data_IF_178738680499
#
_entry.id   IF_178738680499
#
_cell.length_a   1.000
_cell.length_b   1.000
_cell.length_c   1.000
_cell.angle_alpha   90.00
_cell.angle_beta   90.00
_cell.angle_gamma   90.00
#
_symmetry.space_group_name_H-M   'P 1'
#
loop_
_entity.id
_entity.type
_entity.pdbx_description
1 polymer ?
#
# COMPACT_ATOMS: atom_id res chain seq x y z
N UNK A 1 -13.03 -16.26 -4.64
CA UNK A 1 -13.17 -17.65 -5.65
C UNK A 1 -12.51 -17.55 -6.77
N UNK A 2 -11.65 -16.71 -7.72
CA UNK A 2 -10.51 -16.92 -8.75
C UNK A 2 -9.39 -17.56 -7.89
N UNK A 3 -9.13 -17.05 -6.60
CA UNK A 3 -8.21 -17.38 -6.01
C UNK A 3 -7.77 -18.99 -5.39
N UNK A 4 -9.15 -19.92 -5.66
CA UNK A 4 -9.30 -20.76 -4.59
C UNK A 4 -8.98 -21.90 -6.19
N UNK A 5 -9.47 -21.26 -7.49
CA UNK A 5 -9.79 -21.86 -9.02
C UNK A 5 -8.04 -21.88 -9.18
N UNK A 6 -7.60 -20.45 -8.80
CA UNK A 6 -5.91 -20.68 -9.14
C UNK A 6 -5.48 -21.55 -8.46
N UNK A 7 -5.11 -22.29 -7.07
CA UNK A 7 -4.57 -22.73 -5.98
C UNK A 7 -4.82 -24.21 -6.44
N UNK A 8 -6.10 -24.15 -6.51
CA UNK A 8 -6.55 -25.86 -6.54
C UNK A 8 -5.82 -26.22 -8.06
N UNK A 9 -5.65 -25.46 -9.05
CA UNK A 9 -5.19 -25.56 -10.43
C UNK A 9 -3.20 -25.28 -9.89
N UNK A 10 -2.91 -25.01 -9.43
CA UNK A 10 -1.01 -25.05 -8.86
C UNK A 10 -1.25 -26.37 -8.16
N UNK A 11 -2.04 -26.54 -7.25
CA UNK A 11 -1.71 -27.80 -6.23
C UNK A 11 -1.88 -29.26 -7.06
N UNK A 12 -2.85 -29.08 -8.22
CA UNK A 12 -3.16 -30.22 -8.66
C UNK A 12 -2.45 -30.30 -10.28
N UNK A 13 -1.77 -29.11 -10.26
CA UNK A 13 -0.65 -29.15 -11.61
C UNK A 13 0.07 -29.61 -10.77
N UNK A 14 1.25 -29.74 -9.71
CA UNK A 14 1.97 -30.31 -9.06
C UNK A 14 2.47 -31.39 -8.33
N UNK A 15 1.24 -31.69 -8.23
CA UNK A 15 0.88 -33.41 -8.28
C UNK A 15 1.03 -33.87 -9.77
N UNK A 16 0.16 -33.47 -10.38
CA UNK A 16 0.21 -34.26 -11.67
C UNK A 16 1.69 -34.06 -12.57
N UNK A 17 2.22 -33.05 -12.68
CA UNK A 17 3.83 -33.16 -12.98
C UNK A 17 4.82 -33.71 -11.91
N UNK A 18 4.30 -34.18 -10.73
CA UNK A 18 5.68 -34.89 -9.43
C UNK A 18 5.30 -36.18 -10.28
N UNK A 19 4.17 -36.68 -10.35
CA UNK A 19 3.66 -37.86 -10.84
C UNK A 19 3.47 -38.28 -12.18
N UNK A 20 3.99 -37.78 -13.13
CA UNK A 20 4.66 -37.34 -14.77
C UNK A 20 5.92 -37.72 -14.33
N UNK A 21 6.96 -37.23 -14.15
CA UNK A 21 8.43 -37.07 -13.44
C UNK A 21 8.88 -38.50 -13.18
N UNK A 22 8.28 -38.44 -12.05
CA UNK A 22 8.47 -40.04 -11.22
C UNK A 22 7.47 -41.31 -11.87
N UNK A 23 6.79 -41.40 -12.57
CA UNK A 23 6.86 -41.82 -13.45
C UNK A 23 7.70 -42.15 -14.68
N UNK A 24 8.32 -41.60 -15.11
CA UNK A 24 9.35 -41.46 -16.66
C UNK A 24 10.54 -42.06 -15.97
N UNK A 25 11.32 -41.69 -14.15
CA UNK A 25 12.36 -42.13 -13.85
C UNK A 25 11.89 -43.65 -13.25
N UNK A 26 10.94 -43.93 -13.18
CA UNK A 26 11.11 -45.43 -12.81
C UNK A 26 11.18 -46.23 -14.15
N UNK A 27 10.33 -45.81 -15.43
CA UNK A 27 10.37 -47.22 -16.18
C UNK A 27 11.95 -46.78 -17.09
N UNK A 28 12.76 -45.92 -16.69
CA UNK A 28 14.38 -46.01 -17.29
C UNK A 28 15.02 -46.62 -16.84
N UNK A 29 15.33 -47.32 -15.64
CA UNK A 29 16.39 -48.72 -15.44
C UNK A 29 15.68 -49.67 -15.48
N UNK A 30 13.90 -50.33 -16.05
CA UNK A 30 13.74 -51.50 -16.47
C UNK A 30 14.11 -51.61 -17.69
N UNK A 31 13.94 -50.82 -18.48
CA UNK A 31 14.64 -50.62 -20.15
C UNK A 31 15.74 -51.68 -20.61
N UNK A 32 16.90 -51.47 -19.17
CA UNK A 32 18.35 -51.91 -19.61
C UNK A 32 18.55 -53.09 -19.08
N UNK A 33 17.73 -53.81 -17.83
CA UNK A 33 17.69 -55.19 -17.39
C UNK A 33 17.02 -56.10 -17.88
N UNK A 34 16.20 -55.83 -18.79
CA UNK A 34 15.65 -57.21 -19.58
C UNK A 34 15.77 -57.92 -20.31
N UNK A 35 16.82 -57.35 -21.14
CA UNK A 35 17.69 -58.28 -21.94
C UNK A 35 19.24 -59.12 -21.24
N UNK A 36 19.14 -59.53 -19.93
CA UNK A 36 19.50 -60.08 -19.40
C UNK A 36 19.30 -61.37 -18.98
N UNK A 37 18.09 -61.18 -18.45
CA UNK A 37 17.02 -62.51 -18.21
C UNK A 37 16.69 -63.22 -19.27
N UNK A 38 15.86 -62.68 -20.51
CA UNK A 38 16.14 -63.09 -21.56
C UNK A 38 16.86 -63.81 -22.57
N UNK A 39 18.22 -62.85 -22.32
CA UNK A 39 19.76 -64.01 -22.68
C UNK A 39 19.95 -64.96 -22.10
N UNK A 40 20.03 -65.05 -20.50
CA UNK A 40 19.99 -66.53 -20.03
C UNK A 40 18.86 -67.26 -20.27
N UNK A 41 17.71 -66.94 -20.42
CA UNK A 41 16.56 -68.33 -20.63
C UNK A 41 16.62 -68.81 -21.63
N UNK A 42 17.03 -68.06 -22.83
CA UNK A 42 17.67 -68.57 -24.06
C UNK A 42 18.41 -69.06 -24.25
N UNK A 43 19.56 -69.02 -23.75
CA UNK A 43 21.22 -70.03 -23.59
C UNK A 43 20.73 -71.31 -22.80
N UNK A 44 19.66 -71.41 -21.95
CA UNK A 44 19.40 -72.78 -20.69
C UNK A 44 17.80 -73.50 -22.11
N UNK A 45 17.71 -72.74 -22.97
CA UNK A 45 16.48 -72.88 -23.74
C UNK A 45 17.34 -73.97 -24.78
N UNK A 46 18.29 -73.09 -25.26
CA UNK A 46 18.89 -74.18 -26.34
C UNK A 46 19.48 -74.91 -26.19
N UNK A 47 20.23 -75.13 -25.14
CA UNK A 47 20.79 -76.31 -24.39
C UNK A 47 20.30 -77.24 -24.35
N UNK A 48 18.93 -77.33 -23.13
CA UNK A 48 18.73 -78.23 -22.73
C UNK A 48 17.14 -78.70 -22.94
N UNK A 49 16.40 -77.79 -23.58
CA UNK A 49 15.13 -77.50 -24.01
C UNK A 49 14.13 -77.18 -23.03
N UNK A 50 12.73 -77.16 -22.90
CA UNK A 50 11.91 -76.73 -22.14
C UNK A 50 11.93 -77.35 -20.83
N UNK A 51 12.50 -78.71 -20.55
CA UNK A 51 12.80 -79.16 -19.09
C UNK A 51 13.88 -78.51 -18.56
N UNK A 52 14.87 -77.72 -19.34
CA UNK A 52 15.44 -77.35 -18.44
C UNK A 52 15.70 -75.77 -17.93
N UNK A 53 15.31 -75.22 -19.23
CA UNK A 53 14.18 -73.96 -18.83
C UNK A 53 13.04 -74.61 -17.79
N UNK A 54 12.28 -74.79 -17.58
CA UNK A 54 11.11 -75.14 -16.10
C UNK A 54 12.49 -75.13 -14.98
N UNK A 55 13.42 -75.89 -14.78
CA UNK A 55 14.09 -76.05 -13.48
C UNK A 55 14.91 -75.21 -13.30
N UNK A 56 15.50 -74.31 -14.40
CA UNK A 56 16.08 -73.26 -14.36
C UNK A 56 15.22 -71.78 -14.04
N UNK A 57 14.10 -72.03 -14.17
CA UNK A 57 12.98 -70.90 -13.93
C UNK A 57 12.74 -71.27 -12.19
N UNK A 58 12.83 -72.53 -11.69
CA UNK A 58 12.46 -73.05 -10.30
C UNK A 58 12.98 -72.83 -9.86
N UNK A 59 14.67 -72.84 -9.82
CA UNK A 59 15.63 -72.44 -8.68
C UNK A 59 15.97 -70.96 -8.84
N UNK A 60 16.12 -69.99 -10.00
CA UNK A 60 16.03 -68.79 -10.18
C UNK A 60 15.09 -68.23 -9.66
N UNK A 61 13.85 -68.75 -9.62
CA UNK A 61 12.65 -67.85 -9.27
C UNK A 61 12.68 -67.27 -8.23
N UNK A 62 13.16 -67.45 -7.18
CA UNK A 62 14.26 -66.36 -5.98
C UNK A 62 15.50 -65.53 -5.71
N UNK A 63 15.78 -65.96 -6.57
CA UNK A 63 17.29 -65.13 -7.01
C UNK A 63 17.32 -63.81 -7.81
N UNK A 64 16.31 -63.54 -7.79
CA UNK A 64 16.02 -62.36 -8.65
C UNK A 64 15.41 -61.47 -7.28
N UNK A 65 16.22 -60.28 -7.14
CA UNK A 65 15.32 -59.69 -6.01
C UNK A 65 14.31 -58.78 -6.28
N UNK A 66 13.00 -58.54 -5.17
CA UNK A 66 11.72 -57.82 -5.40
C UNK A 66 11.19 -57.98 -7.04
N UNK A 67 11.38 -59.48 -7.62
CA UNK A 67 10.73 -59.59 -8.63
C UNK A 67 10.54 -60.83 -9.61
N UNK A 68 9.32 -60.89 -9.54
CA UNK A 68 8.93 -62.85 -10.24
C UNK A 68 8.93 -62.42 -11.61
N UNK A 69 9.47 -63.55 -12.18
CA UNK A 69 9.97 -63.97 -13.60
C UNK A 69 8.98 -65.31 -13.86
N UNK A 70 8.10 -64.82 -15.00
CA UNK A 70 7.25 -65.38 -15.88
C UNK A 70 7.65 -65.67 -17.43
N UNK A 71 7.50 -66.79 -17.55
CA UNK A 71 8.00 -67.36 -19.05
C UNK A 71 6.46 -68.23 -20.03
N UNK A 72 5.69 -67.34 -20.34
CA UNK A 72 4.26 -67.41 -21.08
C UNK A 72 4.77 -67.90 -22.41
N UNK A 73 4.21 -69.24 -22.32
CA UNK A 73 3.84 -70.50 -23.44
C UNK A 73 3.12 -69.88 -24.33
N UNK A 74 3.28 -70.38 -25.93
CA UNK A 74 2.66 -70.47 -27.16
C UNK A 74 0.96 -70.29 -26.69
N UNK A 75 0.58 -71.13 -25.49
CA UNK A 75 -0.61 -71.24 -25.26
C UNK A 75 -1.46 -69.81 -24.06
N UNK A 76 -0.78 -68.93 -23.47
CA UNK A 76 -0.89 -68.31 -22.72
C UNK A 76 -0.44 -68.38 -21.67
N UNK A 77 0.42 -69.65 -21.25
CA UNK A 77 0.19 -70.17 -19.75
C UNK A 77 1.80 -70.09 -19.23
N UNK A 78 1.95 -69.76 -17.81
CA UNK A 78 3.20 -69.91 -17.54
C UNK A 78 3.74 -71.24 -17.59
N UNK A 79 5.21 -71.35 -18.07
CA UNK A 79 5.43 -72.51 -17.87
C UNK A 79 5.61 -73.33 -16.49
N UNK A 80 5.54 -72.75 -15.86
CA UNK A 80 5.55 -73.62 -14.25
C UNK A 80 4.10 -73.47 -13.84
N UNK A 81 3.13 -73.12 -14.95
CA UNK A 81 1.85 -73.37 -14.02
C UNK A 81 1.35 -72.23 -13.36
N UNK A 82 2.08 -71.30 -12.84
CA UNK A 82 1.96 -70.61 -11.95
C UNK A 82 0.18 -69.56 -12.60
N UNK A 83 -0.61 -68.95 -11.42
CA UNK A 83 -1.42 -68.39 -11.35
C UNK A 83 -0.65 -66.92 -11.83
N UNK A 84 -0.84 -66.30 -12.79
CA UNK A 84 -0.59 -64.75 -13.29
C UNK A 84 -0.73 -64.11 -12.24
N UNK A 85 0.03 -63.17 -11.94
CA UNK A 85 -0.44 -62.10 -10.98
C UNK A 85 -1.49 -60.85 -11.78
N UNK A 86 -2.23 -59.93 -11.20
CA UNK A 86 -2.84 -59.27 -11.99
C UNK A 86 -2.45 -58.34 -12.68
N UNK A 87 -0.74 -57.76 -11.93
CA UNK A 87 0.08 -57.14 -12.55
C UNK A 87 0.66 -57.70 -14.25
N UNK A 88 0.81 -59.28 -14.12
CA UNK A 88 1.40 -59.85 -15.24
C UNK A 88 0.49 -59.97 -16.20
N UNK A 89 -0.94 -59.82 -15.73
CA UNK A 89 -1.47 -60.28 -16.53
C UNK A 89 -1.98 -58.97 -17.51
N UNK A 90 -2.24 -57.86 -16.65
CA UNK A 90 -2.22 -56.73 -17.36
C UNK A 90 -1.34 -56.17 -18.20
N UNK A 91 0.21 -56.68 -18.16
CA UNK A 91 1.26 -56.49 -18.96
C UNK A 91 1.35 -57.36 -20.19
N UNK A 92 0.53 -58.52 -19.59
CA UNK A 92 0.49 -59.20 -21.20
C UNK A 92 -0.29 -58.53 -22.13
N UNK A 93 -1.37 -57.97 -21.46
CA UNK A 93 -2.83 -57.44 -22.03
C UNK A 93 -1.84 -56.42 -23.74
N UNK A 94 -1.61 -55.83 -22.44
CA UNK A 94 -0.60 -54.46 -22.90
C UNK A 94 0.68 -55.11 -24.01
N UNK A 95 1.30 -55.87 -23.71
CA UNK A 95 2.13 -56.34 -24.76
C UNK A 95 1.14 -57.20 -26.31
N UNK A 96 0.65 -57.54 -25.81
CA UNK A 96 -0.40 -58.35 -27.27
C UNK A 96 -0.87 -57.56 -27.83
N UNK A 97 -1.53 -56.04 -27.13
CA UNK A 97 -2.17 -55.13 -27.69
C UNK A 97 -0.95 -54.25 -28.50
N UNK A 98 -0.07 -54.07 -28.32
CA UNK A 98 0.64 -53.24 -29.61
C UNK A 98 1.42 -54.33 -30.49
N UNK A 99 1.25 -55.58 -30.19
CA UNK A 99 1.83 -56.85 -31.14
C UNK A 99 1.05 -56.65 -32.69
N UNK A 100 -0.40 -56.32 -32.20
CA UNK A 100 -1.38 -56.28 -33.15
C UNK A 100 -1.52 -55.12 -34.06
N UNK A 101 -1.04 -53.97 -33.33
CA UNK A 101 -0.81 -52.61 -33.87
C UNK A 101 0.40 -52.55 -34.92
N UNK A 102 1.34 -53.37 -34.72
CA UNK A 102 2.16 -53.05 -35.58
C UNK A 102 2.12 -54.03 -36.31
N UNK A 103 1.07 -54.89 -36.70
CA UNK A 103 0.83 -56.38 -38.17
C UNK A 103 0.35 -55.26 -39.08
N UNK A 104 0.33 -54.02 -39.11
CA UNK A 104 -0.76 -53.95 -40.89
C UNK A 104 0.86 -53.93 -41.50
N UNK A 105 0.66 -54.54 -42.97
CA UNK A 105 1.57 -54.49 -43.64
C UNK A 105 2.00 -53.20 -44.32
N UNK A 106 3.57 -53.23 -45.46
CA UNK A 106 3.56 -52.20 -45.69
C UNK A 106 3.27 -51.99 -47.45
N UNK A 107 2.12 -51.36 -47.80
CA UNK A 107 1.69 -51.09 -49.12
C UNK A 107 2.89 -50.04 -49.76
N UNK A 108 3.35 -51.10 -50.56
CA UNK A 108 4.16 -50.85 -51.58
C UNK A 108 5.49 -51.07 -52.26
N UNK A 109 5.04 -52.40 -52.59
CA UNK A 109 6.14 -52.72 -53.65
C UNK A 109 6.47 -52.36 -55.54
N UNK A 110 7.78 -51.49 -55.08
CA UNK A 110 8.04 -50.90 -56.65
C UNK A 110 9.43 -51.71 -56.98
N UNK A 111 9.42 -51.55 -58.14
CA UNK A 111 10.62 -52.89 -58.89
C UNK A 111 12.05 -52.67 -58.54
N UNK A 112 12.50 -54.08 -57.96
CA UNK A 112 14.00 -53.77 -57.70
C UNK A 112 15.05 -53.76 -59.21
N UNK A 113 16.02 -53.18 -58.64
CA UNK A 113 17.08 -52.74 -59.55
C UNK A 113 18.15 -53.53 -59.57
N UNK A 114 18.81 -55.05 -59.98
CA UNK A 114 20.09 -55.10 -59.86
C UNK A 114 21.25 -54.55 -60.02
N UNK A 115 22.50 -54.59 -59.38
CA UNK A 115 23.64 -54.78 -59.44
C UNK A 115 24.29 -54.55 -58.44
N UNK A 116 25.21 -56.21 -58.10
CA UNK A 116 26.51 -55.84 -58.66
C UNK A 116 27.39 -56.09 -57.63
N UNK A 117 28.38 -56.98 -57.01
CA UNK A 117 29.48 -57.42 -56.69
C UNK A 117 30.22 -56.44 -55.93
N UNK A 118 30.50 -57.55 -54.69
CA UNK A 118 32.04 -57.02 -54.05
C UNK A 118 31.62 -57.43 -52.70
N UNK A 119 32.83 -58.21 -52.31
CA UNK A 119 33.13 -58.52 -50.95
C UNK A 119 33.74 -57.33 -49.84
N UNK A 120 33.48 -57.73 -48.89
CA UNK A 120 34.51 -57.35 -47.48
C UNK A 120 34.32 -55.83 -47.38
N UNK A 121 33.58 -55.89 -45.99
CA UNK A 121 33.60 -54.82 -44.70
C UNK A 121 33.44 -55.41 -43.47
N UNK A 122 34.58 -55.42 -43.01
CA UNK A 122 34.27 -55.25 -41.61
C UNK A 122 34.26 -54.21 -40.55
N UNK A 123 33.56 -54.58 -39.72
CA UNK A 123 32.83 -53.21 -38.72
C UNK A 123 32.99 -51.80 -39.24
N UNK A 124 31.66 -51.71 -39.77
CA UNK A 124 31.32 -50.12 -39.36
C UNK A 124 30.06 -49.79 -38.16
N UNK A 125 30.36 -48.97 -37.74
CA UNK A 125 29.58 -48.57 -36.87
C UNK A 125 28.22 -48.54 -37.09
N UNK A 126 26.84 -48.04 -36.74
CA UNK A 126 25.61 -47.87 -37.06
C UNK A 126 25.49 -46.21 -36.86
N UNK A 127 25.20 -45.50 -37.71
CA UNK A 127 24.58 -44.15 -37.74
C UNK A 127 23.95 -43.84 -36.73
N UNK A 128 23.93 -42.68 -36.31
CA UNK A 128 22.98 -42.37 -34.83
C UNK A 128 21.87 -42.50 -34.97
N UNK A 129 20.57 -43.00 -35.81
CA UNK A 129 19.63 -43.27 -35.91
C UNK A 129 18.70 -43.44 -34.39
N UNK A 130 17.44 -43.20 -34.22
CA UNK A 130 16.52 -42.66 -33.38
C UNK A 130 16.54 -44.00 -33.35
N UNK A 131 17.10 -44.62 -31.62
CA UNK A 131 16.63 -45.99 -31.61
C UNK A 131 15.67 -45.46 -30.50
N UNK A 132 14.34 -45.97 -31.30
CA UNK A 132 13.57 -46.17 -30.48
C UNK A 132 13.36 -47.92 -30.22
N UNK A 133 13.53 -47.89 -28.09
CA UNK A 133 13.77 -48.96 -27.56
C UNK A 133 12.40 -50.13 -28.08
N UNK A 134 12.01 -51.03 -28.61
CA UNK A 134 11.15 -52.12 -28.78
C UNK A 134 10.39 -51.76 -27.99
N UNK A 135 9.29 -51.59 -27.69
CA UNK A 135 8.52 -51.97 -26.11
C UNK A 135 7.64 -53.56 -26.73
N UNK A 136 8.30 -54.28 -27.58
CA UNK A 136 7.65 -55.42 -27.37
C UNK A 136 8.51 -56.52 -26.14
N UNK A 137 7.04 -57.20 -25.47
CA UNK A 137 8.45 -58.34 -24.48
C UNK A 137 9.08 -59.11 -24.98
N UNK A 138 10.59 -59.39 -24.40
CA UNK A 138 11.54 -59.99 -24.64
C UNK A 138 11.01 -61.15 -24.97
N UNK A 139 10.83 -61.96 -26.46
CA UNK A 139 10.95 -63.49 -27.06
C UNK A 139 11.66 -64.29 -26.66
N UNK A 140 12.00 -65.55 -26.63
CA UNK A 140 12.82 -66.22 -27.01
C UNK A 140 12.12 -67.35 -28.08
N UNK A 141 12.94 -67.89 -29.01
CA UNK A 141 12.65 -68.86 -29.59
C UNK A 141 12.75 -70.29 -29.55
N UNK A 142 12.27 -71.71 -29.48
CA UNK A 142 12.74 -72.69 -29.28
C UNK A 142 13.64 -73.62 -30.42
N UNK A 143 14.06 -74.59 -30.47
CA UNK A 143 14.32 -75.48 -31.23
C UNK A 143 13.11 -75.88 -32.70
N UNK A 144 12.05 -75.58 -31.42
CA UNK A 144 10.83 -76.29 -32.47
C UNK A 144 10.39 -74.96 -33.26
N UNK A 145 10.76 -73.97 -33.10
CA UNK A 145 9.96 -72.52 -33.71
C UNK A 145 8.98 -72.13 -32.89
N UNK A 146 9.01 -72.85 -31.50
CA UNK A 146 8.10 -71.89 -30.28
C UNK A 146 8.31 -71.22 -29.88
N UNK A 147 7.29 -70.15 -29.64
CA UNK A 147 7.81 -68.33 -28.91
C UNK A 147 7.41 -68.19 -27.71
N UNK A 148 8.34 -68.06 -26.77
CA UNK A 148 8.36 -67.64 -25.53
C UNK A 148 8.52 -66.44 -24.86
N UNK A 149 7.48 -65.94 -24.28
CA UNK A 149 7.57 -64.26 -24.17
C UNK A 149 7.89 -64.39 -22.42
N UNK A 150 8.92 -63.85 -22.47
CA UNK A 150 9.55 -63.55 -21.00
C UNK A 150 8.88 -62.27 -19.83
N UNK A 151 8.14 -62.11 -19.30
CA UNK A 151 7.70 -61.04 -18.42
C UNK A 151 8.99 -60.97 -16.84
N UNK A 152 8.42 -59.88 -16.73
CA UNK A 152 9.31 -59.56 -15.31
C UNK A 152 8.42 -58.64 -14.25
N UNK A 153 7.92 -58.50 -12.99
CA UNK A 153 6.63 -58.15 -12.25
C UNK A 153 7.42 -57.94 -11.12
N UNK A 154 7.36 -56.67 -10.68
CA UNK A 154 7.74 -56.39 -9.26
C UNK A 154 7.43 -57.31 -8.22
N UNK A 155 7.85 -57.96 -7.11
CA UNK A 155 7.08 -58.26 -6.09
C UNK A 155 6.38 -57.62 -5.04
N UNK A 156 6.93 -56.52 -4.83
CA UNK A 156 6.40 -55.44 -3.87
C UNK A 156 5.84 -54.37 -4.81
N UNK A 157 4.45 -53.71 -4.70
CA UNK A 157 3.96 -52.54 -5.17
C UNK A 157 5.15 -51.07 -4.98
N UNK A 158 5.20 -50.83 -5.45
CA UNK A 158 6.17 -49.78 -5.80
C UNK A 158 5.38 -48.36 -4.82
N UNK A 159 6.33 -47.77 -4.43
CA UNK A 159 5.83 -46.50 -3.39
C UNK A 159 4.54 -45.66 -4.39
N UNK A 160 4.34 -45.85 -5.94
CA UNK A 160 3.61 -45.38 -7.05
C UNK A 160 2.36 -46.18 -7.21
N UNK A 161 2.32 -47.62 -6.96
CA UNK A 161 1.78 -48.62 -6.51
C UNK A 161 0.70 -48.64 -5.60
N UNK A 162 1.30 -48.14 -4.45
CA UNK A 162 0.70 -47.52 -3.35
C UNK A 162 -0.17 -46.31 -2.78
N UNK A 163 0.43 -45.41 -3.96
CA UNK A 163 0.41 -44.26 -4.11
C UNK A 163 -1.48 -44.40 -5.04
N UNK A 164 -1.20 -45.21 -5.77
CA UNK A 164 -2.14 -45.43 -6.89
C UNK A 164 -3.81 -45.66 -6.07
N UNK A 165 -3.57 -46.46 -4.45
CA UNK A 165 -4.77 -46.98 -4.21
C UNK A 165 -5.64 -45.90 -3.67
N UNK A 166 -6.73 -45.73 -4.23
CA UNK A 166 -7.89 -44.26 -4.30
C UNK A 166 -7.53 -43.93 -2.50
N UNK A 167 -7.89 -44.97 -1.71
CA UNK A 167 -7.81 -43.97 -0.40
C UNK A 167 -6.79 -43.05 -0.23
N UNK A 168 -5.60 -43.77 -0.44
CA UNK A 168 -4.02 -42.74 -0.22
C UNK A 168 -4.21 -41.33 -0.82
N UNK A 169 -4.70 -41.66 -2.43
CA UNK A 169 -4.64 -40.21 -2.95
C UNK A 169 -6.03 -39.29 -2.54
N UNK A 170 -7.11 -40.30 -2.12
CA UNK A 170 -8.54 -39.01 -1.50
C UNK A 170 -7.60 -38.29 -0.56
N UNK A 171 -7.35 -39.17 0.51
CA UNK A 171 -6.50 -38.47 1.72
C UNK A 171 -5.47 -37.37 1.81
N UNK A 172 -4.91 -37.63 1.14
CA UNK A 172 -3.61 -36.69 0.22
C UNK A 172 -4.30 -35.64 -0.59
N UNK A 173 -5.73 -35.29 -1.09
CA UNK A 173 -6.63 -34.29 -1.61
C UNK A 173 -7.15 -33.62 -0.54
N UNK A 174 -7.51 -34.56 0.62
CA UNK A 174 -8.51 -33.75 1.90
C UNK A 174 -7.66 -33.21 2.50
N UNK A 175 -6.59 -33.31 2.60
CA UNK A 175 -4.98 -33.12 3.57
C UNK A 175 -5.21 -31.72 2.79
N UNK A 176 -4.87 -31.47 1.55
CA UNK A 176 -4.65 -30.33 0.39
C UNK A 176 -5.74 -29.34 0.43
N UNK A 177 -6.59 -30.12 0.30
CA UNK A 177 -8.29 -28.77 0.58
C UNK A 177 -8.22 -28.43 1.76
N UNK A 178 -8.06 -28.90 2.86
CA UNK A 178 -7.89 -28.63 4.22
C UNK A 178 -6.99 -27.77 4.54
N UNK A 179 -5.64 -27.77 4.35
CA UNK A 179 -4.32 -26.86 4.44
C UNK A 179 -4.85 -25.41 3.73
N UNK A 180 -5.54 -25.56 2.18
CA UNK A 180 -5.38 -24.56 1.56
C UNK A 180 -6.90 -23.60 2.05
N UNK A 181 -7.93 -24.49 2.80
CA UNK A 181 -9.44 -23.86 3.06
C UNK A 181 -8.65 -23.18 4.29
N UNK A 182 -7.51 -23.15 5.53
CA UNK A 182 -7.03 -22.70 6.65
C UNK A 182 -6.07 -22.06 5.97
N UNK A 183 -5.06 -21.73 4.93
CA UNK A 183 -4.81 -20.34 4.32
C UNK A 183 -5.48 -19.61 4.37
N UNK A 184 -6.36 -19.75 3.05
CA UNK A 184 -7.38 -18.53 2.64
C UNK A 184 -7.99 -18.36 3.70
N UNK A 185 -8.39 -18.69 4.62
CA UNK A 185 -9.14 -18.41 6.10
C UNK A 185 -8.37 -17.24 6.88
N UNK A 186 -7.30 -17.91 7.01
CA UNK A 186 -6.65 -17.04 8.15
C UNK A 186 -5.85 -15.79 6.88
N UNK A 187 -5.24 -16.00 5.64
CA UNK A 187 -5.22 -14.56 5.06
C UNK A 187 -6.52 -13.54 4.64
N UNK A 188 -7.91 -14.12 4.59
CA UNK A 188 -8.77 -13.36 4.53
C UNK A 188 -9.34 -12.40 5.83
N UNK A 189 -8.82 -13.01 6.92
CA UNK A 189 -9.09 -12.68 8.12
C UNK A 189 -7.62 -11.58 8.99
N UNK A 190 -6.53 -11.53 7.96
CA UNK A 190 -5.20 -10.66 8.04
C UNK A 190 -5.52 -9.84 6.73
N UNK A 191 -5.61 -9.88 6.19
CA UNK A 191 -5.89 -8.72 4.47
C UNK A 191 -6.97 -8.01 4.50
N UNK A 192 -8.43 -8.80 4.35
CA UNK A 192 -9.72 -8.68 4.07
C UNK A 192 -10.51 -7.60 5.20
N UNK A 193 -10.48 -8.09 6.37
CA UNK A 193 -10.95 -7.80 7.22
C UNK A 193 -10.45 -6.20 7.68
N UNK A 194 -9.32 -5.87 8.02
CA UNK A 194 -8.35 -4.82 7.90
C UNK A 194 -8.53 -3.70 7.11
N UNK A 195 -8.73 -3.80 5.47
CA UNK A 195 -9.22 -3.26 4.69
C UNK A 195 -10.61 -2.81 4.48
N UNK A 196 -11.08 -3.61 4.70
CA UNK A 196 -12.97 -3.65 4.93
C UNK A 196 -13.25 -2.34 6.06
N UNK A 197 -12.13 -2.56 7.42
CA UNK A 197 -12.41 -1.36 8.37
C UNK A 197 -11.72 0.31 7.96
N UNK A 198 -11.05 -0.12 6.64
CA UNK A 198 -10.25 1.51 6.36
C UNK A 198 -11.96 1.57 5.26
N UNK A 199 -12.21 0.97 4.95
CA UNK A 199 -13.72 1.18 3.64
C UNK A 199 -14.88 1.10 4.85
N UNK A 200 -14.85 1.21 6.08
CA UNK A 200 -16.14 1.79 6.96
C UNK A 200 -15.65 2.94 7.41
N UNK A 201 -14.61 3.62 7.92
CA UNK A 201 -14.25 4.07 8.40
C UNK A 201 -14.23 5.40 7.42
N UNK A 202 -13.53 5.02 6.12
CA UNK A 202 -13.85 5.89 4.92
C UNK A 202 -15.18 7.14 4.91
N UNK A 203 -16.27 5.49 4.64
CA UNK A 203 -17.77 5.45 4.59
C UNK A 203 -18.32 6.20 5.57
N UNK A 204 -17.96 6.12 6.96
CA UNK A 204 -18.21 6.93 7.79
C UNK A 204 -18.29 8.22 8.14
N UNK A 205 -16.68 8.88 8.01
CA UNK A 205 -16.34 10.06 7.52
C UNK A 205 -17.12 10.89 6.38
N UNK A 206 -17.47 10.08 4.88
CA UNK A 206 -17.89 10.39 4.32
C UNK A 206 -19.16 11.26 4.10
N UNK A 207 -20.03 10.14 5.27
CA UNK A 207 -21.12 10.33 5.90
C UNK A 207 -21.10 11.23 7.17
N UNK A 208 -20.26 11.41 8.10
CA UNK A 208 -20.18 12.77 8.94
C UNK A 208 -20.00 14.27 8.39
N UNK A 209 -19.48 13.87 6.74
CA UNK A 209 -19.65 15.36 6.44
C UNK A 209 -20.98 15.64 5.82
N UNK A 210 -21.51 14.62 5.49
CA UNK A 210 -22.63 14.69 5.06
C UNK A 210 -24.17 15.49 6.03
N UNK A 211 -23.72 15.37 6.93
CA UNK A 211 -24.23 16.01 8.52
C UNK A 211 -25.13 14.81 9.25
N UNK A 212 -24.94 13.06 8.73
CA UNK A 212 -25.61 12.85 9.81
C UNK A 212 -24.15 12.35 11.08
N UNK A 213 -25.30 12.15 12.18
CA UNK A 213 -24.37 11.98 13.29
C UNK A 213 -23.92 10.36 13.38
N UNK A 214 -22.99 10.37 12.45
CA UNK A 214 -22.09 8.58 12.44
C UNK A 214 -20.91 8.95 13.79
N UNK A 215 -21.18 8.05 14.60
CA UNK A 215 -19.89 7.68 15.43
C UNK A 215 -18.72 8.35 15.37
N UNK A 216 -18.90 9.97 16.06
CA UNK A 216 -17.90 10.85 16.19
C UNK A 216 -16.85 9.89 17.49
N UNK A 217 -16.15 8.52 16.60
CA UNK A 217 -14.82 8.43 17.54
C UNK A 217 -14.77 6.81 17.16
N UNK A 218 -15.01 6.43 15.61
CA UNK A 218 -14.60 5.32 14.95
C UNK A 218 -13.28 5.49 14.74
N UNK A 219 -12.80 4.65 15.08
CA UNK A 219 -10.86 4.59 14.35
C UNK A 219 -10.56 3.43 13.97
N UNK A 220 -10.15 3.65 12.82
CA UNK A 220 -9.59 2.21 11.98
C UNK A 220 -8.62 1.49 13.08
N UNK A 221 -7.66 2.24 13.37
CA UNK A 221 -6.80 1.65 13.83
C UNK A 221 -7.43 0.87 15.74
N UNK A 222 -8.40 1.00 16.00
CA UNK A 222 -8.71 0.28 16.93
C UNK A 222 -8.69 -1.54 16.84
N UNK A 223 -7.90 -1.97 17.19
CA UNK A 223 -7.98 -3.51 17.28
C UNK A 223 -6.54 -3.96 15.93
N UNK A 224 -5.95 -3.18 15.83
CA UNK A 224 -4.76 -2.89 15.09
C UNK A 224 -3.38 -2.35 15.98
N UNK A 225 -3.36 -2.30 17.52
CA UNK A 225 -2.36 -1.69 17.77
C UNK A 225 -1.33 -2.70 18.14
N UNK A 226 -1.06 -4.28 18.31
CA UNK A 226 -0.67 -4.99 18.34
C UNK A 226 0.25 -5.24 16.78
N UNK A 227 -0.42 -5.08 16.14
CA UNK A 227 0.41 -5.34 14.60
C UNK A 227 1.85 -3.88 14.57
N UNK A 228 2.46 -4.71 13.61
CA UNK A 228 3.47 -3.45 13.14
C UNK A 228 3.83 -3.71 11.68
N UNK A 229 2.82 -4.12 11.01
CA UNK A 229 2.68 -4.19 8.89
C UNK A 229 2.90 -3.16 8.94
N UNK A 230 2.49 -3.05 7.60
CA UNK A 230 2.05 -1.73 6.81
C UNK A 230 0.87 -1.41 6.58
N UNK A 231 -0.19 -2.39 6.86
CA UNK A 231 -1.61 -2.53 7.26
C UNK A 231 -1.95 -1.53 8.51
N UNK A 232 -1.19 -1.79 9.74
CA UNK A 232 -1.53 -1.22 10.92
C UNK A 232 -0.52 0.04 10.70
N UNK A 233 0.44 0.34 9.64
CA UNK A 233 1.17 2.10 9.04
C UNK A 233 -0.26 2.96 8.55
N UNK A 234 -0.78 2.43 7.65
CA UNK A 234 -2.21 2.76 7.02
C UNK A 234 -3.46 3.06 7.73
N UNK A 235 -3.38 2.24 8.41
CA UNK A 235 -4.49 2.67 9.47
C UNK A 235 -4.52 3.84 10.43
N UNK A 236 -2.96 3.89 10.74
CA UNK A 236 -2.87 5.06 11.84
C UNK A 236 -2.81 6.64 10.70
N UNK A 237 -2.31 6.13 9.87
CA UNK A 237 -2.32 7.45 8.68
C UNK A 237 -3.31 8.01 8.71
N UNK A 238 -4.38 7.04 8.21
CA UNK A 238 -5.99 6.94 7.83
C UNK A 238 -6.48 7.72 8.89
N UNK A 239 -6.04 7.34 10.16
CA UNK A 239 -6.81 8.07 11.58
C UNK A 239 -6.19 9.43 12.09
N UNK A 240 -5.12 9.62 11.48
CA UNK A 240 -4.21 11.23 11.56
C UNK A 240 -4.94 12.24 10.71
N UNK A 241 -5.24 11.43 9.16
CA UNK A 241 -6.01 12.04 8.29
C UNK A 241 -7.28 12.44 8.45
N UNK A 242 -8.19 11.40 9.27
CA UNK A 242 -9.17 12.02 9.42
C UNK A 242 -9.58 12.92 10.61
N UNK A 243 -8.98 12.90 11.86
CA UNK A 243 -8.31 13.86 12.71
C UNK A 243 -8.14 14.99 12.02
N UNK A 244 -7.30 15.28 11.52
CA UNK A 244 -6.75 16.33 10.79
C UNK A 244 -8.04 17.21 9.65
N UNK A 245 -9.11 16.19 9.54
CA UNK A 245 -10.14 16.92 8.17
C UNK A 245 -11.17 17.03 9.28
N UNK A 246 -11.18 16.17 10.42
CA UNK A 246 -12.15 16.79 11.79
C UNK A 246 -12.14 18.24 12.29
N UNK A 247 -10.92 18.20 12.61
CA UNK A 247 -10.25 19.51 13.39
C UNK A 247 -10.31 20.82 12.11
N UNK A 248 -9.96 20.64 10.91
CA UNK A 248 -10.26 21.83 9.59
C UNK A 248 -11.78 22.26 9.96
N UNK A 249 -12.94 20.71 9.53
CA UNK A 249 -14.11 20.98 9.34
C UNK A 249 -14.76 21.68 10.61
N UNK A 250 -14.35 21.64 11.77
CA UNK A 250 -14.97 22.24 13.30
C UNK A 250 -14.16 23.70 13.10
N UNK A 251 -13.02 24.51 12.83
CA UNK A 251 -12.41 25.64 13.04
C UNK A 251 -13.29 26.28 11.79
N UNK A 252 -13.23 25.35 10.70
CA UNK A 252 -14.16 26.41 9.54
C UNK A 252 -15.57 26.64 10.23
N UNK A 253 -16.10 25.39 10.91
CA UNK A 253 -17.64 26.10 11.20
C UNK A 253 -17.88 26.78 12.30
N UNK A 254 -16.94 26.38 13.31
CA UNK A 254 -16.64 27.93 14.50
C UNK A 254 -16.23 29.46 13.52
N UNK A 255 -15.76 29.63 12.66
CA UNK A 255 -15.40 30.42 12.03
C UNK A 255 -16.51 31.24 11.25
N UNK A 256 -17.23 30.42 10.68
CA UNK A 256 -18.54 30.96 9.93
C UNK A 256 -19.35 31.23 11.36
N UNK A 257 -19.79 30.57 12.25
CA UNK A 257 -20.24 31.18 13.39
C UNK A 257 -20.08 32.29 14.02
N UNK A 258 -18.58 32.47 14.27
CA UNK A 258 -18.14 33.86 14.37
C UNK A 258 -17.91 35.07 13.70
N UNK A 259 -18.16 34.91 11.87
CA UNK A 259 -18.60 35.80 11.57
C UNK A 259 -20.07 36.39 11.34
N UNK A 260 -20.71 35.00 11.61
CA UNK A 260 -22.01 35.64 11.50
C UNK A 260 -22.25 36.22 12.56
N UNK A 261 -21.95 36.25 14.04
CA UNK A 261 -22.56 37.06 14.94
C UNK A 261 -21.44 38.36 14.93
N UNK A 262 -20.05 38.76 14.53
CA UNK A 262 -19.80 39.84 14.58
C UNK A 262 -20.32 41.19 12.83
N UNK A 263 -20.52 40.29 11.95
CA UNK A 263 -21.55 40.59 11.01
C UNK A 263 -22.71 40.89 11.59
N UNK A 264 -23.10 40.52 12.56
CA UNK A 264 -24.97 41.08 12.82
C UNK A 264 -24.55 41.97 13.55
N UNK A 265 -23.55 42.81 14.48
CA UNK A 265 -23.39 43.86 15.41
C UNK A 265 -23.34 45.13 14.41
N UNK A 266 -22.68 45.04 13.83
CA UNK A 266 -22.43 46.34 12.99
C UNK A 266 -23.75 46.60 12.00
N UNK A 267 -24.45 45.84 11.12
CA UNK A 267 -25.78 45.67 10.66
C UNK A 267 -26.98 46.33 11.93
N UNK A 268 -26.88 45.70 12.59
CA UNK A 268 -28.06 46.53 13.78
C UNK A 268 -27.77 47.88 14.41
N UNK A 269 -26.51 48.27 14.29
CA UNK A 269 -25.79 49.36 14.53
C UNK A 269 -26.29 50.49 13.65
N UNK A 270 -26.06 49.83 12.23
CA UNK A 270 -26.42 50.73 10.95
C UNK A 270 -28.39 50.65 11.16
N UNK A 271 -28.94 49.68 11.34
CA UNK A 271 -30.10 49.97 11.23
C UNK A 271 -30.70 51.06 12.19
N UNK A 272 -30.03 51.02 13.28
CA UNK A 272 -30.02 52.05 14.22
C UNK A 272 -29.99 53.45 13.87
N UNK A 273 -28.83 53.79 13.20
CA UNK A 273 -28.86 54.88 13.00
C UNK A 273 -29.53 55.75 11.25
N UNK A 274 -30.16 54.23 11.15
CA UNK A 274 -31.13 54.81 9.69
C UNK A 274 -32.49 55.01 10.05
N UNK A 275 -32.74 54.27 11.27
CA UNK A 275 -34.02 54.66 11.73
C UNK A 275 -33.95 56.02 13.10
N UNK A 276 -33.09 57.07 13.33
CA UNK A 276 -32.63 57.83 13.96
C UNK A 276 -32.53 59.26 13.18
N UNK A 277 -31.92 58.63 11.83
CA UNK A 277 -32.06 59.89 10.34
C UNK A 277 -33.00 59.93 10.07
N UNK A 278 -34.34 58.95 9.99
CA UNK A 278 -35.47 59.24 9.82
C UNK A 278 -36.65 60.09 11.09
N UNK A 279 -35.50 60.57 11.99
CA UNK A 279 -36.68 61.24 13.02
C UNK A 279 -36.90 62.59 12.26
N UNK A 280 -37.93 63.64 12.71
CA UNK A 280 -37.51 64.89 11.96
C UNK A 280 -37.14 65.57 12.65
N UNK A 281 -36.28 65.66 13.60
CA UNK A 281 -35.27 66.42 14.33
C UNK A 281 -33.68 65.71 14.34
N UNK A 282 -33.66 64.86 13.44
CA UNK A 282 -32.27 64.02 13.40
C UNK A 282 -31.26 64.80 12.41
N UNK A 283 -30.09 64.91 13.40
CA UNK A 283 -28.84 65.13 12.94
C UNK A 283 -28.24 64.20 12.03
N UNK A 284 -28.45 64.64 10.74
CA UNK A 284 -28.51 63.52 9.21
C UNK A 284 -27.16 63.17 8.82
N UNK A 285 -26.29 64.72 9.37
CA UNK A 285 -24.85 64.44 8.61
C UNK A 285 -24.21 63.48 9.82
N UNK A 286 -24.38 63.53 11.50
CA UNK A 286 -23.60 62.42 12.32
C UNK A 286 -24.18 61.13 12.25
N UNK A 287 -25.48 60.63 11.53
CA UNK A 287 -25.95 59.59 10.95
C UNK A 287 -25.60 59.24 10.08
N UNK A 288 -24.90 59.84 8.93
CA UNK A 288 -24.39 59.23 7.76
C UNK A 288 -23.00 59.28 8.46
N UNK A 289 -22.43 59.68 8.94
CA UNK A 289 -20.90 59.62 9.44
C UNK A 289 -20.81 58.13 10.31
N UNK A 290 -21.44 57.86 10.71
CA UNK A 290 -21.79 56.28 11.40
C UNK A 290 -21.55 55.29 11.02
N UNK A 291 -22.74 55.38 9.46
CA UNK A 291 -23.42 54.62 8.53
C UNK A 291 -22.20 54.42 7.49
N UNK A 292 -21.51 55.45 6.84
CA UNK A 292 -20.10 55.01 6.48
C UNK A 292 -18.81 54.69 7.35
N UNK A 293 -18.61 55.23 8.67
CA UNK A 293 -17.78 54.20 9.73
C UNK A 293 -18.07 52.64 9.65
N UNK A 294 -19.94 52.47 10.01
CA UNK A 294 -19.59 51.15 9.98
C UNK A 294 -19.86 50.08 8.82
N UNK A 295 -19.46 50.93 7.26
CA UNK A 295 -19.51 50.16 5.97
C UNK A 295 -18.36 50.05 5.95
N UNK A 296 -17.34 51.14 6.58
CA UNK A 296 -15.82 50.96 5.85
C UNK A 296 -15.13 49.67 7.22
N UNK A 297 -15.99 49.64 8.29
CA UNK A 297 -15.88 48.19 9.17
C UNK A 297 -15.83 46.84 8.82
N UNK A 298 -16.83 46.98 8.03
CA UNK A 298 -17.73 45.92 7.82
C UNK A 298 -16.68 45.08 6.39
N UNK A 299 -15.99 46.36 5.46
CA UNK A 299 -15.40 45.92 4.36
C UNK A 299 -13.97 45.25 4.61
N UNK A 300 -13.38 46.28 5.95
CA UNK A 300 -12.42 45.44 6.42
C UNK A 300 -12.59 44.07 7.17
N UNK A 301 -13.88 43.81 7.90
CA UNK A 301 -13.70 42.40 8.47
C UNK A 301 -14.36 41.52 7.38
N UNK A 302 -14.61 41.81 6.31
CA UNK A 302 -14.96 40.91 5.02
C UNK A 302 -13.57 40.79 4.16
N UNK A 303 -12.65 41.51 3.82
CA UNK A 303 -11.68 41.35 3.52
C UNK A 303 -10.40 40.43 4.39
N UNK A 304 -10.52 40.57 5.72
CA UNK A 304 -9.66 39.96 6.85
C UNK A 304 -10.31 38.93 7.12
N UNK A 305 -11.47 38.18 7.09
CA UNK A 305 -11.83 36.79 6.61
C UNK A 305 -11.63 35.95 5.28
N UNK A 306 -11.66 36.77 4.37
CA UNK A 306 -11.27 36.38 2.94
C UNK A 306 -9.65 36.07 3.36
N UNK A 307 -8.79 36.93 3.55
CA UNK A 307 -7.69 36.34 3.47
C UNK A 307 -7.36 35.26 4.81
N UNK A 308 -7.75 35.28 5.49
CA UNK A 308 -7.91 34.37 6.59
C UNK A 308 -8.35 32.82 6.31
N UNK A 309 -9.91 32.87 5.41
CA UNK A 309 -9.95 31.98 4.30
C UNK A 309 -9.10 30.94 4.14
N UNK A 310 -8.66 32.14 3.20
CA UNK A 310 -7.34 31.33 2.06
C UNK A 310 -6.04 30.99 2.97
N UNK A 311 -5.94 31.39 3.90
CA UNK A 311 -4.86 31.06 4.74
C UNK A 311 -4.77 29.32 5.25
N UNK A 312 -6.35 29.20 5.43
CA UNK A 312 -6.83 27.90 6.13
C UNK A 312 -7.07 26.86 4.87
N UNK A 313 -7.04 27.32 3.68
CA UNK A 313 -7.68 26.51 2.82
C UNK A 313 -6.46 25.84 1.72
N UNK A 314 -5.54 25.99 2.66
CA UNK A 314 -4.29 25.04 2.67
C UNK A 314 -3.39 23.89 1.77
N UNK A 315 -3.46 24.28 0.55
CA UNK A 315 -2.61 23.65 -0.38
C UNK A 315 -2.46 24.27 -1.89
N UNK A 316 -3.19 25.46 -2.26
CA UNK A 316 -2.62 26.50 -3.13
C UNK A 316 -1.58 27.23 -2.56
N UNK A 317 -0.37 26.48 -3.91
CA UNK A 317 0.59 27.76 -3.21
C UNK A 317 0.57 28.52 -3.57
N UNK A 318 0.52 29.72 -2.57
CA UNK A 318 1.01 31.21 -3.34
C UNK A 318 1.99 31.23 -3.35
N UNK A 319 2.28 32.28 -4.52
CA UNK A 319 3.37 32.81 -5.60
C UNK A 319 4.34 33.10 -4.25
N UNK A 320 5.46 32.02 -4.02
CA UNK A 320 6.51 32.12 -3.55
C UNK A 320 7.41 33.25 -4.18
N UNK A 321 7.93 34.45 -3.67
CA UNK A 321 8.72 35.40 -4.41
C UNK A 321 10.13 35.38 -3.64
N UNK A 322 11.50 35.49 -3.80
CA UNK A 322 12.29 36.00 -2.86
C UNK A 322 12.00 37.51 -3.09
N UNK A 323 12.18 38.04 -1.15
CA UNK A 323 12.09 39.38 -1.03
C UNK A 323 13.08 39.42 -0.04
N UNK A 324 13.51 40.47 -0.06
CA UNK A 324 14.47 41.52 1.29
C UNK A 324 13.07 41.85 2.44
N UNK A 325 13.64 40.72 3.75
CA UNK A 325 12.64 40.86 4.44
C UNK A 325 13.07 42.65 5.36
N UNK A 326 14.28 43.15 5.10
CA UNK A 326 14.07 44.65 6.09
C UNK A 326 13.74 45.46 5.17
N UNK A 327 13.10 45.05 3.15
CA UNK A 327 12.44 46.43 3.33
C UNK A 327 11.21 46.25 3.74
N UNK A 328 10.32 45.13 3.53
CA UNK A 328 9.52 45.15 4.24
C UNK A 328 9.02 45.33 6.17
N UNK A 329 9.81 45.48 6.87
CA UNK A 329 10.14 45.82 8.36
C UNK A 329 10.07 47.04 7.89
N UNK A 330 11.21 47.71 7.51
CA UNK A 330 11.34 49.09 7.42
C UNK A 330 9.88 50.13 6.89
N UNK A 331 9.13 49.36 5.72
CA UNK A 331 8.10 49.80 5.05
C UNK A 331 6.91 50.08 6.00
N UNK A 332 6.63 48.83 6.83
CA UNK A 332 5.86 48.82 8.40
C UNK A 332 5.93 49.76 9.60
N UNK A 333 7.37 49.91 9.81
CA UNK A 333 7.57 50.52 10.53
C UNK A 333 7.55 52.21 10.27
N UNK A 334 7.42 52.29 9.13
CA UNK A 334 7.23 53.84 8.59
C UNK A 334 5.55 54.10 8.68
N UNK A 335 4.83 53.45 8.59
CA UNK A 335 3.31 53.55 8.34
C UNK A 335 3.07 53.59 9.56
N UNK A 336 3.39 52.49 10.45
CA UNK A 336 3.35 52.47 12.13
C UNK A 336 3.42 53.68 12.77
N UNK A 337 4.63 54.41 12.19
CA UNK A 337 4.87 55.53 13.45
C UNK A 337 4.16 56.96 12.34
N UNK A 338 3.71 56.78 11.28
CA UNK A 338 2.76 57.92 11.08
C UNK A 338 1.04 57.55 11.39
N UNK A 339 0.78 56.83 11.56
CA UNK A 339 -0.19 55.77 12.46
C UNK A 339 -0.46 56.34 13.88
N UNK A 340 0.98 56.29 14.03
CA UNK A 340 1.06 56.24 15.67
C UNK A 340 1.25 58.21 16.42
N UNK A 341 1.66 58.89 15.06
CA UNK A 341 1.90 60.06 15.53
C UNK A 341 0.64 61.09 15.95
N UNK A 342 -0.92 60.61 15.83
CA UNK A 342 -1.58 61.15 16.56
C UNK A 342 -1.86 60.88 18.56
N UNK A 343 -1.01 59.97 18.38
CA UNK A 343 -1.00 59.16 19.93
C UNK A 343 0.29 59.51 20.71
N UNK A 344 1.39 60.47 19.32
CA UNK A 344 2.92 60.60 19.88
C UNK A 344 3.41 58.98 20.04
N UNK A 345 3.00 58.17 19.78
CA UNK A 345 3.70 56.77 20.03
C UNK A 345 5.02 56.69 19.23
N UNK A 346 6.21 55.77 19.68
CA UNK A 346 7.50 56.07 18.59
C UNK A 346 7.52 54.44 18.83
N UNK A 347 7.70 54.32 17.40
CA UNK A 347 8.86 52.96 16.96
C UNK A 347 9.76 53.30 17.29
N UNK A 348 10.80 52.21 17.66
CA UNK A 348 12.75 52.09 17.96
C UNK A 348 12.70 50.61 17.47
N UNK A 349 13.23 50.48 16.03
CA UNK A 349 13.75 49.41 15.49
C UNK A 349 15.16 49.12 15.89
N UNK A 350 15.45 47.93 16.43
CA UNK A 350 16.62 48.07 16.61
C UNK A 350 17.18 46.24 15.75
N UNK A 351 18.37 46.34 15.19
CA UNK A 351 18.42 45.06 14.60
C UNK A 351 18.19 45.53 13.17
N UNK A 352 18.76 44.02 12.22
CA UNK A 352 18.57 44.33 10.60
C UNK A 352 18.47 42.51 10.72
N UNK A 353 17.44 42.39 9.76
CA UNK A 353 16.97 40.93 8.93
C UNK A 353 17.91 40.64 8.29
N UNK A 354 18.84 41.22 7.87
CA UNK A 354 19.93 40.64 6.48
C UNK A 354 19.66 39.46 6.08
N UNK A 355 18.06 39.45 5.63
CA UNK A 355 17.36 37.70 5.42
C UNK A 355 16.68 37.96 4.09
N UNK A 356 16.83 37.40 2.97
CA UNK A 356 16.21 37.31 2.14
C UNK A 356 15.18 35.77 2.27
N UNK A 357 14.11 36.50 2.18
CA UNK A 357 12.57 34.95 2.49
C UNK A 357 11.96 34.77 1.09
N UNK A 358 11.83 33.16 1.02
CA UNK A 358 11.17 32.88 0.02
C UNK A 358 9.62 32.43 0.84
N UNK A 359 8.75 33.20 0.08
CA UNK A 359 7.63 33.93 0.60
C UNK A 359 6.42 34.59 -0.40
N UNK A 360 5.20 34.60 0.41
CA UNK A 360 4.46 36.04 -0.03
C UNK A 360 4.79 37.26 0.78
N UNK A 361 5.02 38.30 -0.40
CA UNK A 361 5.50 39.33 0.75
C UNK A 361 4.81 40.28 1.15
N UNK A 362 2.99 40.29 0.63
CA UNK A 362 2.15 41.17 1.01
C UNK A 362 2.04 40.21 2.21
N UNK A 363 1.24 39.14 2.29
CA UNK A 363 1.03 38.53 3.73
C UNK A 363 2.67 38.59 4.50
N UNK A 364 3.43 38.60 4.57
CA UNK A 364 4.28 38.84 5.56
C UNK A 364 4.27 40.50 5.74
N UNK A 365 4.53 41.10 5.02
CA UNK A 365 3.71 42.87 5.08
C UNK A 365 2.94 43.02 6.13
N UNK A 366 1.91 42.36 5.57
CA UNK A 366 0.40 42.24 6.65
C UNK A 366 0.50 41.91 8.04
N UNK A 367 1.19 40.59 8.00
CA UNK A 367 1.57 40.11 9.93
C UNK A 367 2.52 40.99 10.26
N UNK A 368 2.96 41.94 10.04
CA UNK A 368 4.42 42.63 10.74
C UNK A 368 3.33 43.96 11.20
N UNK A 369 2.36 44.32 10.12
CA UNK A 369 1.62 45.41 10.50
C UNK A 369 0.37 45.50 11.38
N UNK A 370 -0.01 43.76 11.73
CA UNK A 370 -1.31 43.77 12.22
C UNK A 370 -0.84 43.68 13.99
N UNK A 371 0.23 43.23 14.10
CA UNK A 371 1.62 43.24 15.37
C UNK A 371 1.81 44.75 15.60
N UNK A 372 2.54 45.27 14.79
CA UNK A 372 2.63 46.79 14.90
C UNK A 372 1.61 47.94 15.08
N UNK A 373 0.50 47.72 14.53
CA UNK A 373 -1.25 48.10 14.97
C UNK A 373 -1.50 48.20 16.55
N UNK A 374 -1.43 46.57 16.53
CA UNK A 374 -1.98 46.15 17.77
C UNK A 374 -1.39 46.99 18.95
N UNK A 375 0.15 46.74 18.82
CA UNK A 375 1.12 47.35 19.75
C UNK A 375 1.08 48.71 19.80
N UNK A 376 1.03 49.75 18.72
CA UNK A 376 0.33 51.44 18.94
C UNK A 376 -0.49 51.56 19.46
N UNK A 377 -1.86 50.29 18.86
CA UNK A 377 -3.17 51.03 19.74
C UNK A 377 -3.25 50.58 21.25
N UNK A 378 -2.94 49.05 21.82
CA UNK A 378 -2.56 49.19 23.01
C UNK A 378 -1.80 49.80 23.91
N UNK A 379 -0.50 50.20 23.32
CA UNK A 379 0.44 51.37 24.27
C UNK A 379 -0.49 52.69 24.53
N UNK A 380 -0.05 53.25 25.67
CA UNK A 380 -0.37 54.55 26.14
C UNK A 380 0.43 55.49 25.43
N UNK A 381 -0.69 56.94 25.34
CA UNK A 381 -0.03 58.21 25.21
C UNK A 381 1.85 58.60 25.31
N UNK A 382 2.24 58.95 24.00
CA UNK A 382 3.73 59.34 24.81
C UNK A 382 4.77 57.84 24.90
N UNK A 383 3.83 56.58 24.54
CA UNK A 383 5.02 55.17 24.93
C UNK A 383 6.02 55.26 23.60
N UNK A 384 6.60 53.95 23.99
CA UNK A 384 7.83 53.66 23.19
C UNK A 384 6.94 52.25 22.62
N UNK A 385 7.05 52.11 21.11
CA UNK A 385 7.01 50.55 20.97
C UNK A 385 8.50 50.39 20.44
N UNK A 386 9.07 48.51 21.32
CA UNK A 386 10.47 48.29 20.85
C UNK A 386 10.03 47.77 19.66
N UNK A 387 10.90 47.32 18.86
CA UNK A 387 10.66 46.30 17.67
C UNK A 387 12.33 46.02 17.58
N UNK A 388 12.41 44.44 17.91
CA UNK A 388 14.14 43.69 17.73
C UNK A 388 14.08 42.59 16.77
N UNK A 389 15.54 42.76 15.84
CA UNK A 389 15.33 41.71 15.32
C UNK A 389 16.70 41.42 15.36
N UNK A 390 16.60 40.05 15.72
CA UNK A 390 17.67 39.26 16.16
C UNK A 390 17.41 37.80 15.26
N UNK A 391 19.04 37.42 14.77
CA UNK A 391 19.06 35.96 14.42
C UNK A 391 19.39 34.97 15.27
N UNK A 392 18.73 33.70 15.42
CA UNK A 392 19.21 32.90 16.45
C UNK A 392 19.99 31.58 15.18
N UNK A 393 19.86 30.47 16.33
CA UNK A 393 20.37 29.25 15.01
C UNK A 393 19.23 28.29 14.58
N UNK A 394 18.32 28.92 14.76
CA UNK A 394 16.66 28.51 13.67
C UNK A 394 16.40 29.12 12.88
N UNK A 395 16.81 30.89 12.66
CA UNK A 395 16.11 31.82 11.83
C UNK A 395 16.68 32.92 12.70
N UNK A 396 15.41 33.91 11.98
CA UNK A 396 14.81 34.87 12.34
C UNK A 396 13.91 34.96 13.48
N UNK A 397 14.30 36.08 14.84
CA UNK A 397 13.48 36.32 15.99
C UNK A 397 13.00 38.20 15.82
N UNK A 398 11.83 38.07 15.22
CA UNK A 398 11.24 39.27 15.15
C UNK A 398 10.48 39.42 16.69
N UNK A 399 10.90 40.60 17.34
CA UNK A 399 9.92 40.87 18.89
C UNK A 399 9.44 42.23 18.69
N UNK A 400 8.26 42.28 19.06
CA UNK A 400 7.38 43.34 19.10
C UNK A 400 7.08 43.83 20.19
N UNK A 401 7.29 44.98 21.18
CA UNK A 401 7.39 44.88 22.67
C UNK A 401 6.33 46.31 22.41
N UNK A 402 5.02 46.06 23.05
CA UNK A 402 4.02 47.12 23.75
C UNK A 402 4.64 47.96 24.90
N UNK A 403 3.72 48.92 25.38
CA UNK A 403 3.82 49.28 26.88
C UNK A 403 2.44 49.36 27.13
N UNK A 404 1.76 48.26 26.62
CA UNK A 404 0.21 48.61 26.77
C UNK A 404 0.06 47.53 28.70
N UNK A 405 -1.09 46.98 28.76
CA UNK A 405 -1.58 46.48 30.41
C UNK A 405 -1.31 45.11 30.18
N UNK A 406 -0.84 44.55 28.91
CA UNK A 406 -0.24 43.48 28.62
C UNK A 406 -1.51 41.78 28.22
N UNK A 407 -1.60 40.92 28.73
CA UNK A 407 -2.70 40.17 28.77
C UNK A 407 -2.69 39.52 29.58
N UNK A 408 -3.83 38.37 30.52
CA UNK A 408 -3.69 37.73 31.25
C UNK A 408 -3.11 36.09 30.98
N UNK A 409 -2.64 35.64 31.97
CA UNK A 409 -2.03 34.79 31.61
C UNK A 409 -2.41 33.30 30.78
N UNK A 410 -3.78 32.94 30.73
CA UNK A 410 -4.38 32.20 30.85
C UNK A 410 -4.81 32.46 29.17
N UNK A 411 -5.13 33.29 28.88
CA UNK A 411 -5.51 34.50 27.59
C UNK A 411 -4.37 34.25 26.46
N UNK A 412 -3.07 34.39 26.95
CA UNK A 412 -1.82 34.00 26.22
C UNK A 412 -1.72 33.38 24.82
N UNK A 413 -2.22 32.32 25.07
CA UNK A 413 -2.11 31.36 23.77
C UNK A 413 -3.48 31.69 22.94
N UNK A 414 -4.77 32.17 23.49
CA UNK A 414 -6.37 31.94 22.88
C UNK A 414 -5.72 33.45 22.27
N UNK A 415 -5.14 35.11 22.08
CA UNK A 415 -4.63 35.65 21.52
C UNK A 415 -4.41 35.96 19.73
N UNK A 416 -3.96 34.65 19.60
CA UNK A 416 -4.17 34.20 18.07
C UNK A 416 -4.99 33.47 17.98
N UNK A 417 -6.04 33.45 18.04
CA UNK A 417 -7.37 32.32 17.61
C UNK A 417 -8.47 33.88 17.15
N UNK A 418 -8.79 32.91 15.87
CA UNK A 418 -9.56 34.35 15.02
C UNK A 418 -10.91 34.65 16.43
N UNK A 419 -11.40 36.01 16.28
CA UNK A 419 -12.31 36.99 16.83
C UNK A 419 -11.87 36.54 18.54
N UNK A 420 -11.03 36.30 18.99
CA UNK A 420 -10.62 36.33 20.60
C UNK A 420 -10.43 37.76 20.86
N UNK A 421 -10.59 37.91 22.26
CA UNK A 421 -10.70 39.33 22.48
C UNK A 421 -10.30 39.15 24.35
N UNK A 422 -9.76 39.59 24.93
CA UNK A 422 -9.64 39.64 26.50
C UNK A 422 -10.53 40.63 26.76
N UNK A 423 -11.48 39.79 27.66
CA UNK A 423 -12.61 40.78 28.89
C UNK A 423 -12.48 42.00 28.96
N UNK A 424 -11.27 42.61 29.39
CA UNK A 424 -11.33 43.61 29.96
C UNK A 424 -11.54 44.87 28.41
N UNK A 425 -10.67 44.36 27.71
CA UNK A 425 -10.83 45.06 26.45
C UNK A 425 -11.63 44.96 25.56
N UNK A 426 -13.48 44.46 25.73
CA UNK A 426 -14.63 44.67 25.44
C UNK A 426 -15.21 46.31 25.05
N UNK A 427 -14.50 47.40 25.79
CA UNK A 427 -15.39 48.46 25.60
C UNK A 427 -15.21 49.12 23.79
N UNK A 428 -16.04 49.54 23.79
CA UNK A 428 -16.72 49.57 22.58
C UNK A 428 -16.27 50.52 21.61
N UNK A 429 -15.24 51.28 21.94
CA UNK A 429 -14.67 52.27 21.20
C UNK A 429 -13.52 51.74 20.69
N UNK A 430 -12.24 50.78 21.59
CA UNK A 430 -11.14 49.78 20.88
C UNK A 430 -11.10 49.28 19.74
N UNK A 431 -12.21 49.05 19.07
CA UNK A 431 -12.24 49.18 17.63
C UNK A 431 -11.73 47.98 16.96
N UNK A 432 -10.95 46.42 17.54
CA UNK A 432 -10.42 45.57 16.57
C UNK A 432 -11.07 44.34 16.75
N UNK A 433 -11.56 43.66 15.50
CA UNK A 433 -12.02 42.75 15.31
C UNK A 433 -11.51 41.15 15.65
N UNK A 434 -10.57 41.14 16.28
CA UNK A 434 -9.99 39.84 17.12
C UNK A 434 -9.12 39.11 16.18
N UNK A 435 -9.39 39.26 14.66
CA UNK A 435 -8.53 38.83 14.16
C UNK A 435 -7.07 39.17 13.50
N UNK A 436 -6.57 39.90 13.23
CA UNK A 436 -5.32 40.35 13.22
C UNK A 436 -3.82 39.34 13.58
N UNK A 437 -4.07 39.11 14.89
CA UNK A 437 -3.01 38.35 15.94
C UNK A 437 -3.46 36.72 14.55
N UNK A 438 -4.78 36.58 14.54
CA UNK A 438 -4.87 35.10 13.66
C UNK A 438 -3.88 35.03 12.71
N UNK A 439 -4.38 35.78 11.57
CA UNK A 439 -3.97 35.99 10.46
C UNK A 439 -2.45 36.10 10.55
N UNK A 440 -1.76 36.88 11.13
CA UNK A 440 -0.19 36.72 12.06
C UNK A 440 0.17 35.53 12.31
N UNK A 441 -0.50 34.44 12.85
CA UNK A 441 -0.17 33.24 13.17
C UNK A 441 -0.47 31.92 11.60
N UNK A 442 -1.06 32.38 11.35
CA UNK A 442 -1.64 31.57 9.85
C UNK A 442 -0.37 31.69 8.88
N UNK A 443 0.23 33.24 9.02
CA UNK A 443 0.70 33.66 7.71
C UNK A 443 2.30 32.87 8.46
N UNK A 444 2.83 33.04 9.73
CA UNK A 444 3.84 32.54 10.36
C UNK A 444 3.78 31.32 10.19
N UNK A 445 2.49 30.63 10.00
CA UNK A 445 2.82 29.18 9.81
C UNK A 445 2.92 28.58 8.37
N UNK A 446 2.33 29.22 7.20
CA UNK A 446 2.70 28.94 6.39
C UNK A 446 3.87 29.07 5.89
N UNK A 447 3.98 30.14 6.27
CA UNK A 447 5.93 30.36 6.38
C UNK A 447 7.00 29.23 6.72
N UNK A 448 6.51 28.17 7.50
CA UNK A 448 7.20 28.25 8.37
C UNK A 448 7.53 28.15 9.90
N UNK A 449 7.08 29.31 9.75
CA UNK A 449 7.46 29.76 11.22
C UNK A 449 6.44 30.04 12.17
N UNK A 450 6.56 30.49 13.32
CA UNK A 450 5.46 30.60 14.40
C UNK A 450 4.96 32.00 15.03
N UNK A 451 4.24 32.42 15.70
CA UNK A 451 4.40 33.58 16.58
C UNK A 451 3.96 33.15 17.52
N UNK A 452 4.35 33.92 18.42
CA UNK A 452 4.20 33.43 20.32
C UNK A 452 4.37 34.57 20.53
N UNK A 453 3.51 34.79 22.23
CA UNK A 453 3.01 36.23 23.09
C UNK A 453 3.52 35.73 24.68
N UNK A 454 4.25 36.88 25.03
CA UNK A 454 4.72 36.94 26.53
C UNK A 454 4.30 38.09 27.13
N UNK A 455 3.64 38.02 28.19
CA UNK A 455 3.80 39.30 28.87
C UNK A 455 5.53 39.75 29.28
N UNK A 456 5.77 41.14 29.03
CA UNK A 456 7.34 41.83 30.13
C UNK A 456 7.19 42.17 30.99
N UNK A 457 7.99 41.44 31.80
CA UNK A 457 7.86 41.86 33.66
C UNK A 457 7.72 43.18 34.28
N UNK A 458 8.51 44.84 33.06
CA UNK A 458 7.76 45.94 33.67
C UNK A 458 6.66 45.94 32.78
N UNK A 459 5.60 44.91 32.52
CA UNK A 459 4.34 45.61 32.40
C UNK A 459 4.60 45.75 30.47
N UNK A 460 3.50 45.75 29.49
CA UNK A 460 3.03 45.82 28.18
C UNK A 460 3.20 44.09 27.48
N UNK A 461 2.80 43.30 26.38
CA UNK A 461 3.00 42.23 25.50
C UNK A 461 4.31 42.16 24.84
N UNK A 462 4.68 40.91 24.39
CA UNK A 462 5.72 41.03 23.56
C UNK A 462 5.19 40.25 22.43
N UNK A 463 4.86 40.38 21.65
CA UNK A 463 4.35 39.65 20.29
C UNK A 463 5.76 39.34 19.47
N UNK A 464 6.26 38.09 19.23
CA UNK A 464 7.87 37.00 18.67
C UNK A 464 7.39 36.50 17.54
N UNK A 465 7.25 36.94 16.22
CA UNK A 465 7.53 36.67 15.11
C UNK A 465 8.89 35.65 14.65
N UNK A 466 8.93 34.38 14.68
CA UNK A 466 9.95 33.40 14.68
C UNK A 466 9.79 32.67 12.70
N UNK A 467 10.76 33.39 11.32
CA UNK A 467 11.23 32.95 10.51
C UNK A 467 12.02 31.63 10.47
N UNK A 468 12.25 30.66 9.85
CA UNK A 468 12.92 30.01 9.51
C UNK A 468 14.40 30.06 8.83
N UNK A 469 15.49 30.10 8.70
CA UNK A 469 16.69 30.27 8.04
C UNK A 469 16.35 29.38 6.57
N UNK A 470 15.84 29.52 5.30
CA UNK A 470 16.02 28.77 4.24
C UNK A 470 15.05 27.49 4.26
N UNK A 471 13.12 28.28 4.33
CA UNK A 471 12.12 28.02 4.22
C UNK A 471 12.08 27.25 2.88
N UNK A 472 12.22 25.59 3.12
CA UNK A 472 12.20 24.96 1.62
C UNK A 472 11.16 25.48 1.08
N UNK A 473 11.39 25.40 -0.46
CA UNK A 473 10.71 25.44 -1.48
C UNK A 473 10.25 24.03 -1.84
N UNK A 474 9.31 24.05 -1.14
CA UNK A 474 8.31 22.36 -1.48
C UNK A 474 7.67 22.70 -2.79
#
# INVERSE_FOLDING_TARGET
MLFWIAMALIVGGSIAITFTIAAREYEAPELQRRPSIAIQASEVLARGGIGALKSWLDTNKNSIPDRDVFIIGPDGADILGRRLSEGAARRLEFFNRDEIVNREPPMGSGPALRSGGGPNRLFGAPPPGNFRPSRAAPQIVAGDGSVYTVLTVPRRPSIFGALSLPAISLTIAFIALVVSALTSWWLAQHLSSPIRRIQEGARALACENAGARANAGFRVSAGLESRKDEVAVLARDFDAMADQLRANRSAITQLLRDISHELRSPLARMRVALGLARQPAADISRQLERLEREIERLDSLISQVLKLARLHGTDAPFAREAFDLDEVIEEVVRDANFEGAAKNCKINLRGQARMSVSGNRDLVHSAVENVLRNAVRYSPQDALVDVSVEHDQSGLLMSIRDRGPGVPPADLEHIFEPFYRVAESRDRDSGGEGIGLAITAQVMKAHGGRAMAANHQDGGLIVSLHLPEGAPAV
#
